data_IF_146085070173
#
_entry.id   IF_146085070173
#
_cell.length_a   1.000
_cell.length_b   1.000
_cell.length_c   1.000
_cell.angle_alpha   90.00
_cell.angle_beta   90.00
_cell.angle_gamma   90.00
#
_symmetry.space_group_name_H-M   'P 1'
#
loop_
_entity.id
_entity.type
_entity.pdbx_description
1 polymer ?
#
# COMPACT_ATOMS: atom_id res chain seq x y z
N UNK A 1 56.29 27.03 11.72
CA UNK A 1 55.26 25.38 11.43
C UNK A 1 53.94 25.85 12.25
N UNK A 2 53.01 25.79 11.52
CA UNK A 2 52.20 25.98 12.14
C UNK A 2 50.97 24.51 12.04
N UNK A 3 50.89 23.45 13.10
CA UNK A 3 50.10 22.24 13.21
C UNK A 3 49.02 22.15 12.06
N UNK A 4 48.74 21.49 11.60
CA UNK A 4 47.61 20.77 10.55
C UNK A 4 47.26 19.82 11.51
N UNK A 5 45.66 19.53 11.32
CA UNK A 5 44.80 18.91 11.95
C UNK A 5 43.50 19.11 12.67
N UNK A 6 42.45 18.81 12.24
CA UNK A 6 41.44 19.00 12.37
C UNK A 6 40.46 19.85 12.28
N UNK A 7 40.00 19.35 10.95
CA UNK A 7 38.90 20.00 10.32
C UNK A 7 37.43 19.19 11.02
N UNK A 8 36.51 19.31 12.11
CA UNK A 8 35.86 18.60 12.30
C UNK A 8 34.96 18.77 10.91
N UNK A 9 34.58 17.35 10.57
CA UNK A 9 33.76 17.57 9.43
C UNK A 9 32.41 17.89 10.12
N UNK A 10 32.15 18.89 10.12
CA UNK A 10 30.53 19.08 9.87
C UNK A 10 29.93 18.55 8.68
N UNK A 11 29.34 17.62 9.18
CA UNK A 11 28.23 16.78 8.36
C UNK A 11 27.76 17.66 7.90
N UNK A 12 27.58 18.26 6.76
CA UNK A 12 27.12 19.18 5.80
C UNK A 12 25.61 18.46 5.46
N UNK A 13 24.55 19.02 6.31
CA UNK A 13 23.51 18.31 6.11
C UNK A 13 22.88 19.02 5.05
N UNK A 14 22.69 18.44 3.86
CA UNK A 14 21.86 18.79 3.41
C UNK A 14 20.35 19.47 3.62
N UNK A 15 19.90 20.36 2.99
CA UNK A 15 18.56 20.87 3.76
C UNK A 15 17.73 20.47 2.59
N UNK A 16 16.74 19.11 3.37
CA UNK A 16 16.16 18.91 2.78
C UNK A 16 14.88 19.86 2.25
N UNK A 17 14.06 19.76 1.10
CA UNK A 17 13.23 20.25 0.57
C UNK A 17 12.21 19.47 0.94
N UNK A 18 10.65 20.46 0.40
CA UNK A 18 9.71 19.29 0.75
C UNK A 18 9.75 18.19 0.05
N UNK A 19 9.39 17.74 -0.96
CA UNK A 19 9.83 16.99 -2.12
C UNK A 19 10.97 15.49 -1.43
N UNK A 20 11.85 16.09 -0.83
CA UNK A 20 12.62 15.14 -0.15
C UNK A 20 12.18 14.60 1.39
N UNK A 21 11.60 15.31 1.67
CA UNK A 21 10.42 14.86 3.24
C UNK A 21 9.71 13.83 2.69
N UNK A 22 8.86 14.86 1.31
CA UNK A 22 7.99 13.34 0.93
C UNK A 22 8.24 11.90 0.62
N UNK A 23 9.25 12.00 0.25
CA UNK A 23 9.80 10.75 0.41
C UNK A 23 10.14 9.96 1.16
N UNK A 24 10.98 10.36 1.95
CA UNK A 24 11.34 10.12 3.10
C UNK A 24 9.95 9.83 4.39
N UNK A 25 8.94 10.61 4.39
CA UNK A 25 7.68 10.06 4.96
C UNK A 25 7.01 8.59 4.34
N UNK A 26 6.99 9.12 2.78
CA UNK A 26 6.24 7.41 1.80
C UNK A 26 7.44 6.35 2.06
N UNK A 27 8.69 6.40 1.92
CA UNK A 27 9.83 4.93 2.60
C UNK A 27 9.65 4.95 3.98
N UNK A 28 9.66 6.07 4.51
CA UNK A 28 8.61 4.88 5.54
C UNK A 28 7.69 4.28 6.30
N UNK A 29 6.85 4.56 5.24
CA UNK A 29 5.18 3.99 5.09
C UNK A 29 5.28 2.80 4.41
N UNK A 30 5.86 2.90 3.40
CA UNK A 30 6.14 1.72 2.44
C UNK A 30 7.23 0.80 2.20
N UNK A 31 8.36 1.50 2.99
CA UNK A 31 9.57 0.70 3.08
C UNK A 31 10.64 0.67 2.02
N UNK A 32 9.77 0.33 0.72
CA UNK A 32 10.70 0.72 -0.50
C UNK A 32 10.12 1.45 -1.90
N UNK A 33 10.60 1.78 -2.61
CA UNK A 33 10.24 2.64 -3.42
C UNK A 33 11.43 2.35 -4.91
N UNK A 34 10.55 2.22 -6.31
CA UNK A 34 11.68 2.28 -7.74
C UNK A 34 12.21 3.54 -8.12
N UNK A 35 12.68 3.60 -8.69
CA UNK A 35 13.01 4.90 -9.50
C UNK A 35 12.16 5.49 -10.65
N UNK A 36 11.37 4.12 -11.04
CA UNK A 36 10.93 4.79 -11.59
C UNK A 36 9.23 5.40 -10.89
N UNK A 37 9.11 4.90 -9.60
CA UNK A 37 7.91 5.12 -8.97
C UNK A 37 8.40 6.80 -8.29
N UNK A 38 9.69 6.94 -8.16
CA UNK A 38 10.41 8.26 -7.48
C UNK A 38 10.15 9.41 -8.66
N UNK A 39 10.75 8.74 -9.54
CA UNK A 39 10.70 9.83 -10.90
C UNK A 39 8.59 10.28 -11.43
N UNK A 40 8.30 9.03 -11.32
CA UNK A 40 6.73 9.21 -11.86
C UNK A 40 6.07 10.23 -10.78
N UNK A 41 6.10 9.84 -9.37
CA UNK A 41 5.08 10.62 -7.93
C UNK A 41 5.79 11.56 -6.97
N UNK A 42 7.31 11.13 -7.35
CA UNK A 42 7.70 12.60 -6.50
C UNK A 42 8.41 13.85 -7.31
N UNK A 43 9.03 13.29 -8.15
CA UNK A 43 9.84 14.52 -9.19
C UNK A 43 8.75 14.61 -10.44
N UNK A 44 7.96 14.33 -10.91
CA UNK A 44 7.04 14.49 -12.04
C UNK A 44 7.78 14.99 -13.13
N UNK A 45 7.82 16.33 -12.43
CA UNK A 45 8.76 17.66 -13.17
C UNK A 45 10.15 17.10 -13.74
N UNK A 46 10.70 16.44 -13.14
CA UNK A 46 12.29 16.39 -13.25
C UNK A 46 12.48 14.86 -14.52
N UNK A 47 14.11 15.15 -15.48
CA UNK A 47 14.03 14.17 -15.74
C UNK A 47 14.92 12.92 -15.28
N UNK A 48 14.59 11.67 -15.91
CA UNK A 48 15.42 10.47 -15.40
C UNK A 48 16.30 10.90 -14.27
N UNK A 49 17.53 10.89 -15.53
CA UNK A 49 19.13 11.86 -15.04
C UNK A 49 18.94 12.73 -13.42
N UNK A 50 18.01 13.57 -13.67
CA UNK A 50 18.35 14.26 -12.39
C UNK A 50 17.51 14.01 -11.13
N UNK A 51 16.15 12.41 -11.68
CA UNK A 51 15.96 12.20 -10.51
C UNK A 51 17.23 10.96 -9.89
N UNK A 52 17.94 10.71 -10.64
CA UNK A 52 19.11 9.55 -10.63
C UNK A 52 20.26 10.52 -9.70
N UNK A 53 20.32 11.68 -9.91
CA UNK A 53 21.19 12.69 -9.40
C UNK A 53 20.51 13.31 -7.85
N UNK A 54 19.72 13.62 -7.58
CA UNK A 54 18.41 13.62 -6.74
C UNK A 54 18.91 12.70 -5.37
N UNK A 55 18.80 11.34 -6.06
CA UNK A 55 18.24 9.81 -5.44
C UNK A 55 19.91 9.82 -4.71
N UNK A 56 21.15 9.76 -5.47
CA UNK A 56 22.63 9.62 -5.03
C UNK A 56 22.53 10.98 -4.22
N UNK A 57 22.22 11.89 -4.26
CA UNK A 57 22.57 13.21 -3.66
C UNK A 57 22.20 12.48 -1.52
N UNK A 58 20.80 12.00 -1.81
CA UNK A 58 20.22 11.84 -0.65
C UNK A 58 21.03 10.38 -0.13
N UNK A 59 21.57 9.58 -0.81
CA UNK A 59 22.28 8.60 -0.65
C UNK A 59 23.60 8.57 -0.04
N UNK A 60 24.37 9.79 -0.88
CA UNK A 60 25.55 10.09 -0.29
C UNK A 60 25.46 10.48 1.38
N UNK A 61 24.45 11.22 1.68
CA UNK A 61 24.11 11.92 2.89
C UNK A 61 23.74 10.83 4.18
N UNK A 62 23.57 9.85 3.55
CA UNK A 62 22.87 8.99 4.51
C UNK A 62 21.47 8.81 4.86
N UNK A 63 20.46 9.60 4.09
CA UNK A 63 19.00 9.66 4.29
C UNK A 63 18.45 8.63 3.87
N UNK A 64 18.84 7.92 2.52
CA UNK A 64 18.36 6.82 1.85
C UNK A 64 19.46 5.85 1.49
N UNK A 65 19.46 4.31 1.47
CA UNK A 65 20.08 3.58 0.89
C UNK A 65 19.66 2.34 -0.45
N UNK A 66 20.40 2.79 -1.16
CA UNK A 66 19.86 2.17 -2.54
C UNK A 66 20.62 0.14 -2.93
N UNK A 67 19.68 -0.03 -3.31
CA UNK A 67 19.79 -2.00 -4.04
C UNK A 67 19.75 -1.97 -4.88
N UNK A 68 19.89 -3.81 -6.47
CA UNK A 68 19.16 -3.29 -6.85
C UNK A 68 18.58 -4.83 -6.62
N UNK A 69 17.17 -5.03 -6.90
CA UNK A 69 16.86 -6.32 -7.33
C UNK A 69 16.15 -7.25 -8.58
N UNK A 70 16.09 -8.40 -8.93
CA UNK A 70 15.50 -8.95 -9.84
C UNK A 70 14.01 -8.66 -10.03
N UNK A 71 13.42 -7.86 -10.75
CA UNK A 71 12.00 -7.84 -11.60
C UNK A 71 11.56 -8.44 -12.50
N UNK A 72 10.55 -9.58 -12.72
CA UNK A 72 10.20 -10.09 -13.59
C UNK A 72 9.32 -8.95 -14.16
N UNK A 73 9.35 -8.91 -16.39
CA UNK A 73 8.23 -8.41 -16.38
C UNK A 73 8.53 -9.51 -18.03
N UNK A 74 7.15 -9.80 -18.03
CA UNK A 74 7.17 -11.27 -18.78
C UNK A 74 7.91 -12.09 -18.88
N UNK A 75 8.89 -12.11 -19.94
CA UNK A 75 9.41 -13.36 -20.14
C UNK A 75 10.98 -12.77 -20.04
N UNK A 76 10.84 -11.22 -19.58
CA UNK A 76 12.15 -10.42 -19.46
C UNK A 76 12.79 -10.15 -17.67
N UNK A 77 13.92 -10.43 -17.66
CA UNK A 77 14.34 -9.99 -16.24
C UNK A 77 15.31 -9.33 -16.30
N UNK A 78 15.06 -8.29 -15.67
CA UNK A 78 15.78 -6.80 -15.72
C UNK A 78 16.19 -6.12 -13.64
N UNK A 79 17.15 -5.99 -13.51
CA UNK A 79 17.37 -5.45 -12.25
C UNK A 79 16.82 -3.94 -12.34
N UNK A 80 15.96 -3.97 -11.35
CA UNK A 80 15.86 -2.61 -10.68
C UNK A 80 16.61 -2.04 -9.77
N UNK A 81 16.59 -0.54 -9.63
CA UNK A 81 17.00 0.12 -8.83
C UNK A 81 15.87 0.40 -7.64
N UNK A 82 16.59 -0.15 -6.58
CA UNK A 82 15.40 0.34 -5.14
C UNK A 82 15.94 1.02 -4.23
N UNK A 83 15.21 2.23 -3.59
CA UNK A 83 15.98 2.56 -2.20
C UNK A 83 14.53 2.42 -1.23
N UNK A 84 15.34 2.65 0.02
CA UNK A 84 15.39 2.47 1.28
C UNK A 84 15.55 3.24 1.91
N UNK A 85 15.18 3.68 3.28
CA UNK A 85 15.66 4.83 4.44
C UNK A 85 16.98 4.42 5.07
N UNK A 86 17.51 5.22 4.96
CA UNK A 86 19.31 4.76 6.13
C UNK A 86 18.89 6.04 7.17
N UNK A 87 19.89 5.62 7.89
CA UNK A 87 20.21 5.89 9.45
C UNK A 87 19.51 7.32 9.29
N UNK A 88 20.23 8.68 8.90
CA UNK A 88 19.35 10.05 9.05
C UNK A 88 18.31 10.17 8.69
N UNK A 89 17.65 9.29 7.36
CA UNK A 89 16.30 9.68 6.87
C UNK A 89 15.34 8.65 8.30
N UNK A 90 15.52 8.04 8.70
CA UNK A 90 15.00 7.64 10.15
C UNK A 90 15.40 8.27 11.30
N UNK A 91 15.94 9.05 11.27
CA UNK A 91 16.01 10.43 12.12
C UNK A 91 15.09 11.46 11.96
N UNK A 92 15.50 11.88 10.24
CA UNK A 92 14.52 13.43 10.14
C UNK A 92 13.31 12.33 10.20
N UNK A 93 12.13 10.90 9.49
CA UNK A 93 11.09 10.92 9.76
C UNK A 93 10.64 11.30 10.85
N UNK A 94 11.77 10.50 12.14
CA UNK A 94 11.30 10.55 13.61
C UNK A 94 10.96 12.16 14.05
N UNK A 95 11.88 12.81 13.60
CA UNK A 95 11.78 14.35 13.86
C UNK A 95 10.72 15.09 13.35
N UNK A 96 9.96 14.41 12.16
CA UNK A 96 8.80 15.20 11.80
C UNK A 96 7.55 14.59 11.92
N UNK A 97 7.25 13.30 12.80
CA UNK A 97 6.71 12.66 13.01
C UNK A 97 6.50 12.34 14.54
N UNK A 98 6.84 12.56 15.17
CA UNK A 98 7.61 12.61 17.02
C UNK A 98 7.64 11.21 16.93
N UNK A 99 7.86 10.07 15.99
CA UNK A 99 7.54 9.26 16.69
C UNK A 99 7.97 7.79 15.12
N UNK A 100 9.22 7.19 15.68
CA UNK A 100 10.20 6.13 14.90
C UNK A 100 9.93 4.63 15.57
N UNK A 101 8.93 4.12 14.70
CA UNK A 101 9.14 2.38 15.18
C UNK A 101 10.24 1.85 14.16
N UNK A 102 11.21 2.70 13.49
CA UNK A 102 11.86 1.51 12.13
C UNK A 102 12.61 0.65 12.56
N UNK A 103 12.33 -0.40 12.49
CA UNK A 103 13.12 -1.69 12.33
C UNK A 103 14.19 -2.24 11.05
N UNK A 104 15.42 -1.94 10.72
CA UNK A 104 16.66 -2.22 10.20
C UNK A 104 16.34 -3.81 9.39
N UNK A 105 15.67 -4.38 10.25
CA UNK A 105 15.40 -6.05 9.65
C UNK A 105 14.07 -5.98 8.70
N UNK A 106 13.44 -4.52 8.45
CA UNK A 106 12.46 -4.61 7.49
C UNK A 106 12.96 -4.85 5.80
N UNK A 107 14.66 -4.13 6.25
CA UNK A 107 14.98 -3.68 5.09
C UNK A 107 15.61 -5.20 4.29
N UNK A 108 15.61 -6.22 5.08
CA UNK A 108 16.28 -7.20 3.99
C UNK A 108 15.27 -8.46 3.90
N UNK A 109 14.46 -8.26 2.56
CA UNK A 109 13.96 -8.82 2.28
C UNK A 109 13.86 -9.61 0.98
N UNK A 110 13.20 -10.69 0.36
CA UNK A 110 13.47 -11.02 -0.70
C UNK A 110 12.76 -10.48 -1.62
N UNK A 111 13.44 -10.59 -2.84
CA UNK A 111 13.01 -9.88 -4.15
C UNK A 111 11.49 -9.77 -4.43
N UNK A 112 10.84 -10.95 -4.32
CA UNK A 112 9.61 -11.13 -4.20
C UNK A 112 8.69 -10.02 -3.64
N UNK A 113 8.90 -10.51 -2.19
CA UNK A 113 8.40 -9.17 -1.01
C UNK A 113 8.60 -7.65 -1.36
N UNK A 114 9.84 -7.47 -1.69
CA UNK A 114 10.03 -5.87 -2.53
C UNK A 114 9.35 -5.45 -3.55
N UNK A 115 9.37 -6.79 -4.49
CA UNK A 115 8.27 -6.51 -5.28
C UNK A 115 6.57 -6.48 -5.48
N UNK A 116 6.11 -7.17 -4.32
CA UNK A 116 4.90 -6.96 -3.36
C UNK A 116 4.72 -5.48 -3.05
N UNK A 117 5.65 -4.94 -2.07
CA UNK A 117 5.27 -3.73 -1.76
C UNK A 117 5.72 -2.35 -2.66
N UNK A 118 6.61 -2.22 -3.64
CA UNK A 118 6.55 -1.14 -4.39
C UNK A 118 4.85 -1.61 -5.29
N UNK A 119 4.36 -2.52 -5.28
CA UNK A 119 3.15 -2.67 -6.30
C UNK A 119 2.11 -1.79 -5.52
N UNK A 120 2.08 -2.31 -4.00
CA UNK A 120 1.38 -1.28 -3.11
C UNK A 120 1.62 -0.06 -2.90
N UNK A 121 2.32 0.59 -3.43
CA UNK A 121 3.16 1.93 -3.14
C UNK A 121 2.51 2.25 -4.53
N UNK A 122 2.49 1.99 -5.63
CA UNK A 122 2.18 2.51 -7.07
C UNK A 122 0.66 2.50 -6.78
N UNK A 123 -0.11 1.28 -6.37
CA UNK A 123 -1.39 1.83 -5.77
C UNK A 123 -1.67 2.94 -5.16
N UNK A 124 -1.42 2.75 -4.12
CA UNK A 124 -1.35 4.32 -3.21
C UNK A 124 -1.58 5.85 -4.08
N UNK A 125 -0.16 6.26 -4.37
CA UNK A 125 0.35 6.74 -5.77
C UNK A 125 -0.56 7.11 -6.36
N UNK A 126 -0.91 5.88 -7.37
CA UNK A 126 -2.03 6.01 -8.27
C UNK A 126 -3.66 6.71 -8.01
N UNK A 127 -3.95 6.28 -6.51
CA UNK A 127 -5.54 6.78 -6.03
C UNK A 127 -5.12 8.56 -5.46
N UNK A 128 -4.12 8.62 -5.10
CA UNK A 128 -3.38 10.28 -4.91
C UNK A 128 -3.61 10.98 -6.07
N UNK A 129 -2.91 10.60 -7.02
CA UNK A 129 -3.11 11.08 -8.17
C UNK A 129 -4.04 11.34 -8.67
N UNK A 130 -5.18 10.45 -8.96
CA UNK A 130 -6.41 10.91 -9.58
C UNK A 130 -7.13 11.24 -8.59
N UNK A 131 -8.18 12.54 -9.01
CA UNK A 131 -9.15 12.82 -8.04
C UNK A 131 -10.86 13.10 -8.37
N UNK A 132 -11.36 12.28 -8.08
CA UNK A 132 -13.27 12.27 -7.94
C UNK A 132 -13.63 13.03 -7.05
N UNK A 133 -14.39 14.08 -7.63
CA UNK A 133 -14.90 15.17 -6.58
C UNK A 133 -15.45 14.68 -4.97
N UNK A 134 -16.41 13.91 -5.40
CA UNK A 134 -17.51 12.94 -4.28
C UNK A 134 -16.56 11.79 -3.40
N UNK A 135 -15.77 11.10 -4.43
CA UNK A 135 -14.92 9.90 -3.50
C UNK A 135 -13.75 9.79 -3.78
N UNK A 136 -12.88 10.09 -2.52
CA UNK A 136 -11.25 10.60 -2.39
C UNK A 136 -11.20 9.57 -1.72
N UNK A 137 -9.53 9.13 -1.70
CA UNK A 137 -8.68 8.25 -0.69
C UNK A 137 -8.49 9.32 0.20
N UNK A 138 -8.88 8.61 1.36
CA UNK A 138 -8.96 9.71 2.52
C UNK A 138 -7.47 8.83 3.87
N UNK A 139 -6.98 7.97 3.61
CA UNK A 139 -6.53 7.17 4.55
C UNK A 139 -5.79 5.78 3.81
N UNK A 140 -4.31 5.48 3.69
CA UNK A 140 -3.92 4.39 3.67
C UNK A 140 -2.82 4.06 4.41
N UNK A 141 -3.21 3.23 4.48
CA UNK A 141 -2.24 2.15 6.02
C UNK A 141 -1.59 0.89 5.26
N UNK A 142 0.09 1.04 5.44
CA UNK A 142 0.19 -0.01 4.73
C UNK A 142 0.37 -1.40 5.64
N UNK A 143 0.85 -2.14 4.48
CA UNK A 143 1.06 -3.92 5.30
C UNK A 143 1.38 -3.60 7.24
N UNK A 144 2.08 -2.59 7.47
CA UNK A 144 3.25 -2.60 8.29
C UNK A 144 1.66 -2.22 9.76
N UNK A 145 0.90 -1.00 9.21
CA UNK A 145 0.24 -0.36 9.58
C UNK A 145 -1.51 -1.34 9.87
N UNK A 146 -1.63 -2.56 9.23
CA UNK A 146 -3.07 -3.15 9.16
C UNK A 146 -2.84 -4.37 10.13
N UNK A 147 -2.60 -4.60 11.08
CA UNK A 147 -2.28 -5.57 11.71
C UNK A 147 -3.83 -5.14 12.82
N UNK A 148 -4.69 -6.07 12.44
CA UNK A 148 -6.09 -5.76 13.29
C UNK A 148 -6.42 -7.35 13.68
N UNK A 149 -5.91 -7.52 15.73
CA UNK A 149 -6.21 -7.84 16.49
C UNK A 149 -7.62 -8.18 17.00
N UNK A 150 -8.54 -9.20 16.25
CA UNK A 150 -10.16 -9.69 16.95
C UNK A 150 -10.90 -9.92 17.44
N UNK A 151 -9.87 -10.86 18.05
CA UNK A 151 -10.03 -12.09 19.19
C UNK A 151 -9.35 -12.03 20.15
N UNK A 152 -9.07 -13.23 20.94
CA UNK A 152 -8.26 -13.20 21.96
C UNK A 152 -7.42 -14.44 21.65
N UNK A 153 -7.00 -15.06 20.87
CA UNK A 153 -6.48 -16.16 20.08
C UNK A 153 -5.26 -15.29 19.31
N UNK A 154 -4.06 -16.04 19.20
CA UNK A 154 -3.23 -15.18 18.28
C UNK A 154 -3.57 -15.27 16.86
N UNK A 155 -4.40 -16.57 16.54
CA UNK A 155 -4.36 -16.43 15.02
C UNK A 155 -5.72 -15.49 14.89
N UNK A 156 -6.87 -14.87 15.29
CA UNK A 156 -7.80 -14.06 15.44
C UNK A 156 -7.61 -12.50 15.05
N UNK A 157 -6.62 -12.41 13.70
CA UNK A 157 -5.81 -11.34 13.11
C UNK A 157 -5.99 -11.40 11.59
N UNK A 158 -6.83 -10.79 11.16
CA UNK A 158 -6.47 -10.27 9.45
C UNK A 158 -4.92 -8.63 9.78
N UNK A 159 -4.41 -9.27 8.31
CA UNK A 159 -3.18 -7.91 7.92
C UNK A 159 -3.23 -8.10 6.89
N UNK A 160 -4.05 -7.17 6.05
CA UNK A 160 -4.30 -6.92 4.77
C UNK A 160 -2.86 -6.23 4.42
N UNK A 161 -2.22 -6.61 3.18
CA UNK A 161 -1.32 -6.28 2.05
C UNK A 161 -1.48 -4.14 2.51
N UNK A 162 -3.18 -3.70 2.38
CA UNK A 162 -3.12 -2.48 2.57
C UNK A 162 -4.81 -2.24 3.26
N UNK A 163 -4.75 -1.19 3.82
CA UNK A 163 -5.59 -0.43 3.95
C UNK A 163 -6.46 0.54 3.06
N UNK A 164 -6.88 0.59 2.08
CA UNK A 164 -7.56 1.84 1.62
C UNK A 164 -8.90 2.60 2.29
N UNK A 165 -9.17 3.73 3.30
CA UNK A 165 -10.18 4.28 3.69
C UNK A 165 -10.52 5.26 2.60
N UNK A 166 -11.62 5.26 2.05
CA UNK A 166 -12.06 6.27 0.96
C UNK A 166 -13.03 7.03 1.61
N UNK A 167 -13.63 8.37 1.62
CA UNK A 167 -14.40 9.37 1.71
C UNK A 167 -15.37 9.80 0.69
N UNK A 168 -16.47 9.19 0.90
CA UNK A 168 -17.36 9.81 0.32
C UNK A 168 -18.17 11.24 0.82
N UNK A 169 -18.63 11.87 -0.17
CA UNK A 169 -19.71 13.49 0.23
C UNK A 169 -20.42 13.18 -0.63
N UNK A 170 -21.72 13.10 -0.27
CA UNK A 170 -23.28 13.43 -1.09
C UNK A 170 -24.13 14.15 0.17
N UNK A 171 -25.01 15.34 -0.90
CA UNK A 171 -25.43 15.86 -0.22
C UNK A 171 -25.40 16.19 1.32
N UNK A 172 -24.35 16.93 1.96
CA UNK A 172 -23.78 17.40 2.79
C UNK A 172 -23.76 16.19 3.59
N UNK A 173 -23.33 14.81 3.76
CA UNK A 173 -23.53 13.58 4.44
C UNK A 173 -22.33 13.08 3.82
N UNK A 174 -21.24 13.06 4.56
CA UNK A 174 -19.39 12.43 4.52
C UNK A 174 -19.58 11.12 4.74
N UNK A 175 -18.84 9.96 4.25
CA UNK A 175 -18.96 8.51 5.05
C UNK A 175 -17.69 7.63 4.23
N UNK A 176 -17.29 6.86 5.34
CA UNK A 176 -16.11 6.30 5.12
C UNK A 176 -16.21 4.57 4.43
N UNK A 177 -15.45 4.63 3.85
CA UNK A 177 -15.57 2.93 2.69
C UNK A 177 -13.96 2.36 2.94
N UNK A 178 -14.30 1.69 3.44
CA UNK A 178 -13.21 0.51 4.36
C UNK A 178 -12.79 -0.58 2.73
N UNK A 179 -11.95 -0.80 2.08
CA UNK A 179 -11.51 -1.51 1.32
C UNK A 179 -9.99 -2.55 2.19
N UNK A 180 -10.15 -3.48 2.96
CA UNK A 180 -8.70 -4.55 2.72
C UNK A 180 -8.66 -5.21 1.16
N UNK A 181 -7.22 -5.19 0.98
CA UNK A 181 -5.96 -5.00 -0.36
C UNK A 181 -5.33 -6.03 0.37
N UNK A 182 -5.32 -6.92 -0.75
CA UNK A 182 -4.85 -8.12 -0.42
C UNK A 182 -4.85 -8.53 -2.21
N UNK A 183 -3.08 -8.45 -2.50
CA UNK A 183 -2.72 -8.40 -3.50
C UNK A 183 -1.88 -9.99 -3.48
N UNK A 184 -2.51 -11.00 -4.48
CA UNK A 184 -2.42 -12.67 -4.51
C UNK A 184 -0.83 -12.90 -5.32
N UNK A 185 0.17 -13.46 -4.83
CA UNK A 185 0.87 -13.65 -4.67
C UNK A 185 1.10 -14.93 -6.37
N UNK A 186 1.74 -15.24 -7.45
CA UNK A 186 1.51 -16.60 -7.90
C UNK A 186 1.91 -17.71 -7.62
N UNK A 187 0.92 -18.40 -7.68
CA UNK A 187 0.71 -19.92 -7.39
C UNK A 187 0.49 -19.96 -5.88
N UNK A 188 -0.20 -19.16 -5.27
CA UNK A 188 -0.77 -19.22 -4.03
C UNK A 188 -1.49 -20.49 -3.25
N UNK A 189 -1.93 -21.23 -2.78
CA UNK A 189 -2.69 -22.56 -2.33
C UNK A 189 -4.13 -21.51 -2.02
N UNK A 190 -5.24 -22.48 -2.63
CA UNK A 190 -6.64 -22.19 -2.40
C UNK A 190 -7.22 -22.24 -0.82
N UNK A 191 -6.41 -22.61 0.06
CA UNK A 191 -6.46 -22.91 1.62
C UNK A 191 -5.84 -21.53 2.23
N UNK A 192 -5.14 -20.57 1.01
CA UNK A 192 -4.94 -19.57 2.37
C UNK A 192 -5.58 -18.48 1.84
N UNK A 193 -6.03 -18.32 0.60
CA UNK A 193 -6.96 -17.53 -0.10
C UNK A 193 -8.52 -17.27 1.31
N UNK A 194 -9.19 -18.70 0.98
CA UNK A 194 -10.09 -19.27 1.39
C UNK A 194 -9.89 -18.79 3.49
N UNK A 195 -8.99 -19.50 3.26
CA UNK A 195 -8.65 -18.84 4.80
C UNK A 195 -8.28 -17.42 5.38
N UNK A 196 -7.74 -16.23 4.62
CA UNK A 196 -7.69 -14.99 4.73
C UNK A 196 -9.35 -14.41 4.48
N UNK A 197 -10.20 -15.13 3.51
CA UNK A 197 -11.66 -14.53 3.60
C UNK A 197 -12.29 -15.06 4.77
N UNK A 198 -12.33 -16.03 5.34
CA UNK A 198 -12.55 -16.81 6.36
C UNK A 198 -12.28 -15.84 7.73
N UNK A 199 -11.57 -14.96 7.44
CA UNK A 199 -11.24 -14.42 8.67
C UNK A 199 -11.37 -12.76 8.61
N UNK A 200 -11.66 -12.56 7.45
CA UNK A 200 -12.31 -11.35 6.78
C UNK A 200 -13.67 -11.32 7.25
N UNK A 201 -14.30 -12.57 7.02
CA UNK A 201 -15.74 -13.11 7.37
C UNK A 201 -15.96 -12.92 9.07
N UNK A 202 -15.27 -13.29 9.81
CA UNK A 202 -15.18 -13.69 11.34
C UNK A 202 -14.86 -11.83 12.02
N UNK A 203 -14.24 -11.34 10.91
CA UNK A 203 -13.26 -9.87 11.81
C UNK A 203 -14.79 -8.82 11.61
N UNK A 204 -15.59 -9.21 10.61
CA UNK A 204 -16.83 -8.26 9.95
C UNK A 204 -17.91 -8.66 10.63
N UNK A 205 -17.96 -9.64 10.64
CA UNK A 205 -18.83 -10.61 11.99
C UNK A 205 -19.15 -10.03 13.42
N UNK A 206 -17.94 -9.49 13.99
CA UNK A 206 -17.86 -9.25 15.27
C UNK A 206 -18.12 -7.74 15.25
N UNK A 207 -18.13 -7.12 13.98
CA UNK A 207 -17.91 -5.34 14.57
C UNK A 207 -16.92 -5.09 14.72
N UNK A 208 -15.52 -5.59 14.50
CA UNK A 208 -14.07 -5.41 14.93
C UNK A 208 -13.75 -3.97 14.64
N UNK A 209 -14.02 -3.54 13.16
CA UNK A 209 -13.74 -2.58 12.75
C UNK A 209 -14.36 -1.20 13.14
N UNK A 210 -14.99 -1.33 14.39
CA UNK A 210 -15.21 -0.20 15.29
C UNK A 210 -14.36 -0.32 16.86
N UNK A 211 -13.12 -1.02 16.79
CA UNK A 211 -12.44 -0.93 17.53
C UNK A 211 -11.11 -0.62 17.58
N UNK A 212 -10.74 -0.64 16.03
CA UNK A 212 -9.41 -0.35 15.80
C UNK A 212 -8.95 1.42 15.33
N UNK A 213 -8.30 2.42 15.90
CA UNK A 213 -8.28 3.49 16.25
C UNK A 213 -8.24 3.88 14.43
N UNK A 214 -7.62 3.39 13.77
CA UNK A 214 -7.19 3.89 12.20
C UNK A 214 -8.41 4.24 11.64
N UNK A 215 -9.77 3.72 11.93
CA UNK A 215 -11.02 3.93 11.79
C UNK A 215 -12.29 4.94 12.68
N UNK A 216 -11.78 6.43 12.33
CA UNK A 216 -11.96 7.32 13.24
C UNK A 216 -13.39 7.56 13.14
N UNK A 217 -13.99 6.66 12.15
CA UNK A 217 -15.61 6.49 12.28
C UNK A 217 -15.64 5.65 11.68
N UNK A 218 -16.72 4.87 12.47
CA UNK A 218 -17.23 2.99 11.75
C UNK A 218 -16.89 3.59 10.32
N UNK A 219 -16.43 2.83 8.94
CA UNK A 219 -16.55 2.76 7.24
C UNK A 219 -18.56 2.19 7.19
N UNK A 220 -18.88 2.97 6.67
CA UNK A 220 -20.50 2.75 6.26
C UNK A 220 -20.27 1.18 5.29
N UNK A 221 -19.34 1.06 4.30
CA UNK A 221 -18.93 -0.24 3.46
C UNK A 221 -17.53 -0.59 4.21
N UNK A 222 -17.51 -2.07 4.61
CA UNK A 222 -15.99 -2.55 4.68
C UNK A 222 -16.48 -3.80 3.80
N UNK A 223 -14.93 -3.82 2.82
CA UNK A 223 -15.29 -5.07 1.03
C UNK A 223 -13.38 -5.28 1.52
N UNK A 224 -13.75 -6.34 0.82
CA UNK A 224 -12.09 -7.11 0.58
C UNK A 224 -12.02 -7.07 -0.73
N UNK A 225 -11.14 -6.58 -1.07
CA UNK A 225 -10.45 -6.30 -2.35
C UNK A 225 -9.13 -7.24 -3.20
N UNK A 226 -9.68 -8.39 -3.59
CA UNK A 226 -8.37 -9.11 -4.57
C UNK A 226 -7.65 -8.56 -5.54
N UNK A 227 -6.27 -8.43 -5.37
CA UNK A 227 -5.75 -7.69 -6.63
C UNK A 227 -4.68 -9.14 -7.09
N UNK A 228 -5.21 -9.57 -8.47
CA UNK A 228 -4.21 -10.54 -9.63
C UNK A 228 -3.05 -9.73 -9.46
N UNK A 229 -1.82 -10.33 -10.28
CA UNK A 229 -0.98 -10.19 -11.57
C UNK A 229 -2.08 -10.28 -13.01
N UNK A 230 -2.64 -11.35 -13.34
CA UNK A 230 -3.33 -11.38 -14.05
C UNK A 230 -4.58 -11.79 -13.70
N UNK A 231 -5.64 -11.68 -15.73
CA UNK A 231 -7.10 -12.45 -15.43
C UNK A 231 -7.11 -13.67 -15.21
N UNK A 232 -6.35 -14.72 -15.48
CA UNK A 232 -6.29 -16.26 -14.92
C UNK A 232 -6.17 -16.48 -13.36
N UNK A 233 -5.44 -15.88 -13.40
CA UNK A 233 -5.22 -15.76 -11.87
C UNK A 233 -6.08 -14.79 -10.92
N UNK A 234 -6.73 -14.31 -11.07
CA UNK A 234 -8.46 -13.59 -10.86
C UNK A 234 -9.30 -14.61 -10.81
N UNK A 235 -9.53 -15.35 -12.14
CA UNK A 235 -10.41 -16.51 -12.01
C UNK A 235 -10.35 -17.75 -11.37
N UNK A 236 -9.37 -18.35 -11.51
CA UNK A 236 -8.83 -19.05 -10.38
C UNK A 236 -8.70 -19.11 -8.77
N UNK A 237 -8.52 -17.32 -8.54
CA UNK A 237 -8.68 -17.00 -7.20
C UNK A 237 -10.64 -17.16 -6.64
N UNK A 238 -11.33 -16.20 -7.79
CA UNK A 238 -12.64 -16.52 -7.96
C UNK A 238 -13.29 -18.06 -7.29
N UNK A 239 -12.44 -18.89 -8.28
CA UNK A 239 -13.17 -20.14 -8.35
C UNK A 239 -12.64 -21.12 -6.82
N UNK A 240 -11.39 -20.43 -6.56
CA UNK A 240 -10.90 -21.26 -4.86
C UNK A 240 -11.92 -20.35 -3.88
N UNK A 241 -12.23 -19.78 -3.99
CA UNK A 241 -12.85 -18.74 -2.72
C UNK A 241 -14.30 -18.72 -3.11
N UNK A 242 -15.31 -19.16 -4.11
CA UNK A 242 -16.60 -19.24 -4.20
C UNK A 242 -17.53 -19.85 -3.28
N UNK A 243 -16.91 -21.35 -2.32
CA UNK A 243 -17.57 -21.57 -1.45
C UNK A 243 -17.89 -21.05 -0.38
N UNK A 244 -16.92 -20.22 0.14
CA UNK A 244 -16.70 -19.17 1.17
C UNK A 244 -17.72 -18.64 2.20
N UNK A 245 -17.76 -18.77 2.90
CA UNK A 245 -19.15 -17.85 3.52
C UNK A 245 -18.22 -16.76 3.65
N UNK A 246 -19.18 -15.44 3.38
CA UNK A 246 -18.78 -14.03 3.30
C UNK A 246 -20.19 -13.46 3.71
N UNK A 247 -20.79 -13.87 4.56
CA UNK A 247 -22.32 -12.91 4.91
C UNK A 247 -21.64 -12.01 5.35
N UNK A 248 -21.16 -11.76 6.15
CA UNK A 248 -20.85 -10.44 7.01
C UNK A 248 -19.66 -9.93 6.07
N UNK A 249 -19.48 -10.35 5.02
CA UNK A 249 -18.60 -9.21 3.78
C UNK A 249 -19.59 -8.36 3.07
N UNK A 250 -19.86 -6.99 3.25
CA UNK A 250 -20.57 -6.33 2.16
C UNK A 250 -20.43 -7.24 0.65
N UNK A 251 -19.21 -7.10 0.54
CA UNK A 251 -18.72 -7.62 -1.17
C UNK A 251 -17.16 -8.17 -1.06
N UNK A 252 -16.87 -9.01 -1.80
CA UNK A 252 -15.42 -9.39 -2.05
C UNK A 252 -15.26 -8.91 -3.67
N UNK A 253 -14.36 -8.17 -3.34
CA UNK A 253 -13.98 -7.45 -5.46
C UNK A 253 -12.60 -8.50 -5.43
N UNK A 254 -12.48 -8.89 -6.91
CA UNK A 254 -11.37 -9.08 -7.67
C UNK A 254 -11.19 -8.55 -8.93
N UNK A 255 -10.13 -7.86 -8.96
CA UNK A 255 -9.57 -7.03 -10.09
C UNK A 255 -7.88 -7.62 -10.20
N UNK A 256 -7.47 -6.77 -11.32
CA UNK A 256 -5.86 -7.37 -11.83
C UNK A 256 -5.13 -6.00 -11.42
N UNK A 257 -4.55 -6.37 -10.90
CA UNK A 257 -3.49 -4.88 -10.82
C UNK A 257 -3.18 -3.76 -11.96
N UNK A 258 -2.96 -4.24 -12.81
CA UNK A 258 -3.21 -3.07 -14.20
C UNK A 258 -4.65 -2.64 -14.11
N UNK A 259 -5.71 -3.30 -14.30
CA UNK A 259 -6.94 -2.49 -14.03
C UNK A 259 -6.77 -1.48 -12.72
N UNK A 260 -6.43 -1.84 -11.64
CA UNK A 260 -6.31 -0.71 -10.33
C UNK A 260 -5.21 0.22 -11.25
N UNK A 261 -4.18 0.03 -11.79
CA UNK A 261 -3.50 1.44 -12.00
C UNK A 261 -3.53 2.02 -13.05
N UNK A 262 -4.61 1.54 -14.07
CA UNK A 262 -5.30 2.38 -15.25
C UNK A 262 -6.09 3.06 -15.08
N UNK A 263 -7.32 2.39 -14.05
CA UNK A 263 -8.43 3.27 -13.34
C UNK A 263 -8.44 3.28 -12.16
N UNK A 264 -7.74 3.71 -11.07
CA UNK A 264 -7.61 3.91 -9.43
C UNK A 264 -9.25 4.43 -9.41
N UNK A 265 -10.15 4.93 -10.08
CA UNK A 265 -11.52 5.24 -9.63
C UNK A 265 -12.39 4.63 -10.36
N UNK A 266 -12.13 2.73 -11.27
CA UNK A 266 -12.59 2.65 -11.77
C UNK A 266 -14.09 1.72 -11.55
N UNK A 267 -14.66 1.16 -11.87
CA UNK A 267 -16.31 0.43 -11.62
C UNK A 267 -16.55 -0.28 -10.53
N UNK A 268 -14.85 -1.18 -10.17
CA UNK A 268 -14.51 -1.96 -8.62
C UNK A 268 -14.98 -1.13 -7.71
N UNK A 269 -14.85 0.18 -7.93
CA UNK A 269 -14.64 1.13 -6.45
C UNK A 269 -15.93 2.20 -6.29
N UNK A 270 -16.66 2.44 -7.41
CA UNK A 270 -17.53 2.86 -7.52
C UNK A 270 -18.94 2.18 -7.23
N UNK A 271 -20.00 2.45 -6.72
CA UNK A 271 -21.22 1.95 -6.34
C UNK A 271 -22.23 2.48 -7.68
N UNK A 272 -22.46 1.34 -8.63
CA UNK A 272 -23.96 1.81 -9.71
C UNK A 272 -24.90 2.23 -9.02
N UNK A 273 -25.35 3.65 -9.78
CA UNK A 273 -26.80 4.18 -9.00
C UNK A 273 -27.69 3.82 -8.45
N UNK A 274 -28.28 5.33 -7.58
CA UNK A 274 -28.66 5.14 -6.84
C UNK A 274 -30.64 5.39 -7.00
N UNK A 275 -30.63 4.32 -7.86
CA UNK A 275 -32.28 3.99 -8.21
C UNK A 275 -31.92 2.19 -8.78
N UNK A 276 -33.10 1.52 -8.20
CA UNK A 276 -33.35 0.04 -8.29
C UNK A 276 -31.98 -1.04 -7.93
N UNK A 277 -32.80 -1.70 -7.01
CA UNK A 277 -32.52 -2.57 -6.43
C UNK A 277 -31.47 -3.99 -7.50
N UNK A 278 -30.06 -4.02 -6.88
CA UNK A 278 -29.13 -5.12 -7.12
C UNK A 278 -28.09 -4.40 -6.41
N UNK A 279 -27.53 -4.97 -5.47
CA UNK A 279 -25.59 -4.91 -5.07
C UNK A 279 -25.14 -6.09 -5.67
N UNK A 280 -23.77 -5.35 -5.83
CA UNK A 280 -22.96 -6.19 -6.08
C UNK A 280 -22.47 -6.74 -7.71
N UNK A 281 -21.20 -6.14 -8.29
CA UNK A 281 -20.32 -7.08 -9.67
C UNK A 281 -19.51 -7.93 -8.19
N UNK A 282 -20.43 -9.13 -8.42
CA UNK A 282 -20.24 -10.40 -8.26
C UNK A 282 -20.23 -10.82 -6.35
N UNK A 283 -21.75 -11.13 -6.60
CA UNK A 283 -21.95 -11.94 -4.99
C UNK A 283 -22.32 -13.33 -5.68
N UNK A 284 -21.31 -13.93 -4.89
CA UNK A 284 -21.40 -15.37 -4.80
C UNK A 284 -22.45 -15.09 -3.60
N UNK A 285 -24.21 -16.18 -4.33
CA UNK A 285 -24.56 -16.58 -3.09
C UNK A 285 -24.83 -17.41 -2.75
N UNK A 286 -24.81 -17.80 -1.19
CA UNK A 286 -24.77 -19.08 -0.68
C UNK A 286 -26.34 -19.90 -1.35
N UNK A 287 -26.60 -21.08 -1.51
CA UNK A 287 -27.03 -21.69 -1.54
C UNK A 287 -28.47 -21.51 -0.45
#
# INVERSE_FOLDING_TARGET
MRKKGERENEVAVIHLGEKERDLLLMLYDMLFADIDFIGTYVYPDLTLSSVHRRVRGMEDFGYIKSFTTPRVEGDSMHNIKVVTLDRLGVEEVEALTGESHWDTRWTKRTPSFIHHLLQMAKMRAAFQKQEMPDFQLHTWVSERGSYYQYGQRKEDVIVPDGTAIFRRVMNDKAGDFAYFMEMERSRQRAVVSQNKLRRYNDYLGRDAVSKHPIFYQKPVVSRVCFISATEKEKLRLMEHTKDIDTSHIQAVLYTTYEEVISNPYGEIWVFKNADQTKYTMWKIKPN
#
